data_IF_189151528245
#
_entry.id   IF_189151528245
#
_cell.length_a   1.000
_cell.length_b   1.000
_cell.length_c   1.000
_cell.angle_alpha   90.00
_cell.angle_beta   90.00
_cell.angle_gamma   90.00
#
_symmetry.space_group_name_H-M   'P 1'
#
loop_
_entity.id
_entity.type
_entity.pdbx_description
1 polymer ?
#
# COMPACT_ATOMS: atom_id res chain seq x y z
N UNK A 1 -8.92 8.20 13.05
CA UNK A 1 -7.43 8.86 13.25
C UNK A 1 -7.43 9.03 11.73
N UNK A 2 -7.23 7.83 11.71
CA UNK A 2 -6.38 7.96 9.31
C UNK A 2 -8.06 8.10 8.83
N UNK A 3 -9.14 8.47 8.90
CA UNK A 3 -10.05 8.56 7.97
C UNK A 3 -10.66 10.30 7.91
N UNK A 4 -9.84 11.19 8.81
CA UNK A 4 -10.11 12.33 8.48
C UNK A 4 -8.92 13.40 8.37
N UNK A 5 -8.76 14.44 7.50
CA UNK A 5 -7.66 14.96 7.14
C UNK A 5 -6.91 15.80 8.24
N UNK A 6 -8.01 16.36 9.07
CA UNK A 6 -7.67 16.96 9.91
C UNK A 6 -6.71 16.40 11.05
N UNK A 7 -7.44 15.23 11.60
CA UNK A 7 -6.89 14.57 12.55
C UNK A 7 -5.32 13.54 12.01
N UNK A 8 -5.43 13.82 10.92
CA UNK A 8 -4.25 13.15 9.63
C UNK A 8 -2.86 14.25 9.93
N UNK A 9 -3.43 15.39 9.69
CA UNK A 9 -2.71 16.29 9.51
C UNK A 9 -1.90 16.44 11.38
N UNK A 10 -2.66 16.65 12.36
CA UNK A 10 -2.38 16.82 13.50
C UNK A 10 -1.44 15.86 13.77
N UNK A 11 -1.85 14.38 13.74
CA UNK A 11 -1.10 13.61 14.58
C UNK A 11 0.39 13.34 13.55
N UNK A 12 0.19 13.24 11.84
CA UNK A 12 1.27 13.61 11.34
C UNK A 12 2.48 14.87 11.28
N UNK A 13 2.01 16.29 11.90
CA UNK A 13 2.91 17.12 12.46
C UNK A 13 3.41 16.98 13.33
N UNK A 14 2.63 16.43 14.33
CA UNK A 14 3.05 16.06 16.00
C UNK A 14 4.25 14.96 16.02
N UNK A 15 3.80 13.99 15.39
CA UNK A 15 4.93 13.18 14.97
C UNK A 15 6.32 13.45 14.48
N UNK A 16 6.24 14.08 13.07
CA UNK A 16 7.03 14.97 11.88
C UNK A 16 7.89 15.31 13.32
N UNK A 17 7.73 16.61 14.32
CA UNK A 17 8.56 17.63 14.79
C UNK A 17 9.14 16.22 15.93
N UNK A 18 8.48 15.36 16.31
CA UNK A 18 8.71 14.68 17.91
C UNK A 18 10.16 13.63 17.31
N UNK A 19 10.15 13.35 15.51
CA UNK A 19 11.19 12.46 15.07
C UNK A 19 11.97 13.28 14.25
N UNK A 20 12.37 14.61 14.23
CA UNK A 20 13.15 15.58 13.92
C UNK A 20 14.02 14.89 12.35
N UNK A 21 15.18 14.62 12.65
CA UNK A 21 15.78 14.35 10.93
C UNK A 21 15.19 12.91 10.32
N UNK A 22 14.84 11.83 11.38
CA UNK A 22 13.76 10.87 10.58
C UNK A 22 12.87 10.44 10.07
N UNK A 23 13.28 10.02 8.95
CA UNK A 23 12.13 9.54 7.81
C UNK A 23 11.23 9.16 8.33
N UNK A 24 9.82 9.68 7.72
CA UNK A 24 8.37 9.42 8.28
C UNK A 24 7.63 8.55 7.05
N UNK A 25 7.23 7.76 7.76
CA UNK A 25 6.35 7.28 5.89
C UNK A 25 4.78 6.80 7.23
N UNK A 26 3.82 7.54 6.10
CA UNK A 26 2.68 7.26 6.79
C UNK A 26 1.77 6.13 6.08
N UNK A 27 1.88 4.99 6.95
CA UNK A 27 0.94 4.46 6.38
C UNK A 27 -0.68 4.87 5.98
N UNK A 28 -1.47 4.54 5.50
CA UNK A 28 -3.26 4.95 4.60
C UNK A 28 -3.90 4.12 5.18
N UNK A 29 -5.33 4.63 5.48
CA UNK A 29 -5.91 3.53 5.91
C UNK A 29 -7.25 3.54 4.42
N UNK A 30 -7.53 2.75 3.53
CA UNK A 30 -8.27 2.52 2.37
C UNK A 30 -9.87 2.83 2.78
N UNK A 31 -10.38 2.91 4.27
CA UNK A 31 -11.43 2.88 4.62
C UNK A 31 -11.98 4.34 4.70
N UNK A 32 -12.14 5.63 3.54
CA UNK A 32 -12.29 6.67 3.40
C UNK A 32 -12.91 6.62 1.49
N UNK A 33 -13.70 7.53 1.56
CA UNK A 33 -14.08 7.99 0.20
C UNK A 33 -13.37 8.55 -0.96
N UNK A 34 -12.41 8.96 -0.09
CA UNK A 34 -11.58 9.74 -1.44
C UNK A 34 -9.90 9.57 -0.47
N UNK A 35 -8.73 8.50 -0.82
CA UNK A 35 -7.63 8.61 -0.41
C UNK A 35 -6.68 9.97 -0.54
N UNK A 36 -7.10 10.05 -1.46
CA UNK A 36 -6.46 11.79 -2.53
C UNK A 36 -6.16 12.57 -1.47
N UNK A 37 -7.61 13.22 -0.79
CA UNK A 37 -7.36 13.77 0.48
C UNK A 37 -6.51 13.72 1.25
N UNK A 38 -6.82 12.27 2.17
CA UNK A 38 -5.49 11.54 3.06
C UNK A 38 -4.20 11.64 3.04
N UNK A 39 -4.09 11.41 1.61
CA UNK A 39 -2.72 11.76 1.09
C UNK A 39 -2.09 12.82 0.83
N UNK A 40 -2.90 13.56 1.12
CA UNK A 40 -2.00 15.23 0.71
C UNK A 40 -2.78 15.45 2.18
N UNK A 41 -3.20 15.64 3.11
CA UNK A 41 -2.60 15.70 4.44
C UNK A 41 -1.45 15.10 4.64
N UNK A 42 -1.51 13.98 4.68
CA UNK A 42 -0.37 13.36 5.03
C UNK A 42 1.04 13.87 4.89
N UNK A 43 1.23 14.46 3.49
CA UNK A 43 2.12 15.05 2.92
C UNK A 43 2.50 16.56 3.04
N UNK A 44 1.75 17.08 3.39
CA UNK A 44 1.49 18.70 3.96
C UNK A 44 1.84 18.81 5.38
N UNK A 45 1.48 17.73 6.30
CA UNK A 45 1.76 17.79 7.80
C UNK A 45 3.29 17.19 7.52
N UNK A 46 4.17 16.67 6.63
CA UNK A 46 5.39 16.31 6.33
C UNK A 46 6.10 14.65 6.33
N UNK A 47 4.94 14.21 5.47
CA UNK A 47 5.48 12.55 5.58
C UNK A 47 6.52 12.75 4.68
N UNK A 48 7.45 12.17 4.46
CA UNK A 48 8.56 11.76 3.73
C UNK A 48 8.19 10.87 2.51
N UNK A 49 7.19 9.72 2.88
CA UNK A 49 7.16 8.87 2.05
C UNK A 49 5.18 7.89 2.96
N UNK A 50 4.59 7.99 1.63
CA UNK A 50 3.52 7.24 1.89
C UNK A 50 3.83 5.49 1.50
N UNK A 51 2.73 4.99 2.57
CA UNK A 51 2.83 3.31 2.20
C UNK A 51 0.87 3.16 2.17
N UNK A 52 0.52 2.50 1.50
CA UNK A 52 -0.62 1.83 0.76
C UNK A 52 -1.13 0.94 0.13
N UNK A 53 -1.84 -0.33 0.49
CA UNK A 53 -2.94 -0.02 2.03
C UNK A 53 -2.29 -1.25 2.73
N UNK A 54 -3.75 -0.19 4.35
CA UNK A 54 -3.65 -0.75 5.13
C UNK A 54 -5.09 -2.74 5.10
N UNK A 55 -6.01 -3.05 5.72
CA UNK A 55 -6.95 -4.05 5.78
C UNK A 55 -7.99 -3.20 5.89
N UNK A 56 -8.84 -3.74 4.81
CA UNK A 56 -10.10 -3.34 4.92
C UNK A 56 -10.90 -3.90 6.14
N UNK A 57 -12.17 -3.17 6.68
CA UNK A 57 -13.29 -4.35 7.21
C UNK A 57 -13.94 -4.88 6.92
N UNK A 58 -13.81 -6.21 7.36
CA UNK A 58 -14.74 -7.56 6.98
C UNK A 58 -15.37 -8.49 8.07
N UNK A 59 -15.93 -8.84 7.57
CA UNK A 59 -16.95 -10.17 8.72
C UNK A 59 -16.71 -11.51 7.98
N UNK A 60 -16.67 -12.45 9.13
CA UNK A 60 -17.41 -13.97 8.63
C UNK A 60 -17.88 -14.13 9.77
N UNK A 61 -18.90 -14.75 9.55
CA UNK A 61 -19.90 -15.39 10.27
C UNK A 61 -19.85 -17.39 9.89
N UNK A 62 -19.84 -17.56 11.36
CA UNK A 62 -20.11 -19.28 11.36
C UNK A 62 -22.20 -19.52 11.10
N UNK A 63 -21.92 -20.05 9.86
CA UNK A 63 -23.24 -20.84 9.94
C UNK A 63 -24.35 -21.50 10.54
N UNK A 64 -23.24 -22.52 11.42
CA UNK A 64 -24.15 -23.43 12.30
C UNK A 64 -24.41 -22.47 13.96
N UNK A 65 -23.49 -21.80 14.19
CA UNK A 65 -23.65 -21.06 15.41
C UNK A 65 -24.31 -19.94 15.00
N UNK A 66 -24.22 -19.13 13.92
CA UNK A 66 -25.12 -17.71 13.45
C UNK A 66 -24.37 -16.43 13.96
N UNK A 67 -22.67 -17.22 14.77
CA UNK A 67 -22.21 -15.97 15.33
C UNK A 67 -21.05 -15.39 14.19
N UNK A 68 -20.36 -14.47 14.59
CA UNK A 68 -19.03 -13.64 14.06
C UNK A 68 -18.18 -15.05 14.12
N UNK A 69 -17.01 -15.47 13.54
CA UNK A 69 -15.90 -15.60 14.03
C UNK A 69 -14.96 -15.62 14.98
N UNK A 70 -14.77 -14.12 14.35
CA UNK A 70 -13.96 -13.41 15.27
C UNK A 70 -14.76 -12.94 16.63
N UNK A 71 -13.70 -12.75 17.62
CA UNK A 71 -14.20 -12.25 18.69
C UNK A 71 -14.71 -10.74 19.03
N UNK A 72 -13.71 -10.06 17.77
CA UNK A 72 -13.87 -8.76 18.04
C UNK A 72 -15.10 -8.32 16.65
N UNK A 73 -15.37 -9.50 16.51
CA UNK A 73 -16.99 -9.25 15.31
C UNK A 73 -16.28 -9.31 13.42
N UNK A 74 -15.42 -7.96 13.56
CA UNK A 74 -14.73 -7.68 12.37
C UNK A 74 -13.48 -8.05 12.34
N UNK A 75 -12.72 -7.87 11.20
CA UNK A 75 -11.13 -7.57 10.95
C UNK A 75 -11.09 -7.05 10.09
N UNK A 76 -9.55 -6.84 9.93
CA UNK A 76 -8.97 -6.60 8.53
C UNK A 76 -8.91 -7.53 7.64
N UNK A 77 -9.70 -7.37 6.69
CA UNK A 77 -9.39 -8.63 5.05
C UNK A 77 -8.02 -8.05 4.73
N UNK A 78 -7.23 -8.91 4.40
CA UNK A 78 -6.04 -8.41 3.34
C UNK A 78 -5.96 -9.84 2.31
N UNK A 79 -4.78 -9.72 1.54
CA UNK A 79 -4.42 -10.65 0.84
C UNK A 79 -4.85 -10.72 -0.74
N UNK A 80 -5.08 -11.71 -1.87
CA UNK A 80 -5.05 -11.14 -2.91
C UNK A 80 -6.58 -10.72 -3.09
N UNK A 81 -7.28 -11.16 -2.45
CA UNK A 81 -9.06 -10.38 -2.52
C UNK A 81 -8.90 -8.76 -2.90
N UNK A 82 -7.86 -8.36 -1.99
CA UNK A 82 -8.00 -6.81 -2.02
C UNK A 82 -6.88 -6.29 -2.98
N UNK A 83 -6.31 -7.03 -3.75
CA UNK A 83 -5.30 -6.73 -4.69
C UNK A 83 -5.57 -5.43 -5.67
N UNK A 84 -6.59 -5.44 -6.36
CA UNK A 84 -7.33 -4.93 -7.50
C UNK A 84 -7.61 -3.88 -6.65
N UNK A 85 -8.39 -3.32 -5.90
CA UNK A 85 -8.34 -2.25 -5.08
C UNK A 85 -7.13 -1.43 -4.73
N UNK A 86 -6.20 -2.09 -3.79
CA UNK A 86 -5.20 -1.80 -3.57
C UNK A 86 -3.86 -0.83 -4.92
N UNK A 87 -4.06 -1.51 -6.09
CA UNK A 87 -3.65 -1.45 -6.97
C UNK A 87 -4.07 -0.01 -7.44
N UNK A 88 -5.38 0.35 -7.93
CA UNK A 88 -5.87 1.53 -7.69
C UNK A 88 -5.50 2.50 -7.37
N UNK A 89 -5.90 2.21 -5.56
CA UNK A 89 -5.68 3.16 -4.89
C UNK A 89 -3.95 3.94 -4.86
N UNK A 90 -3.26 3.22 -5.31
CA UNK A 90 -1.98 3.15 -5.40
C UNK A 90 -1.90 4.17 -6.33
N UNK A 91 -2.32 3.49 -7.68
CA UNK A 91 -2.26 4.85 -8.85
C UNK A 91 -3.09 5.88 -9.00
N UNK A 92 -4.24 5.95 -8.25
CA UNK A 92 -4.91 7.40 -8.06
C UNK A 92 -3.99 8.36 -6.35
N UNK A 93 -2.97 7.82 -5.89
CA UNK A 93 -2.41 8.69 -5.10
C UNK A 93 -1.26 8.78 -5.54
N UNK A 94 -0.77 8.34 -6.54
CA UNK A 94 0.66 8.68 -7.33
C UNK A 94 0.08 9.90 -7.91
N UNK A 95 -0.70 9.55 -9.13
CA UNK A 95 -1.37 10.70 -9.74
C UNK A 95 -1.81 12.05 -9.49
N UNK A 96 -2.32 11.78 -8.50
CA UNK A 96 -3.34 13.18 -8.06
C UNK A 96 -2.64 13.82 -6.75
N UNK A 97 -1.00 12.92 -6.29
CA UNK A 97 -0.76 14.05 -5.03
C UNK A 97 0.98 13.42 -5.37
N UNK A 98 0.88 11.99 -5.13
CA UNK A 98 2.51 12.05 -5.01
C UNK A 98 3.35 12.68 -6.14
N UNK A 99 3.32 12.07 -7.45
CA UNK A 99 3.93 12.42 -8.01
C UNK A 99 4.55 13.60 -8.48
N UNK A 100 3.63 14.72 -8.43
CA UNK A 100 4.20 16.11 -8.39
C UNK A 100 5.33 16.42 -7.60
N UNK A 101 5.11 15.92 -6.36
CA UNK A 101 6.28 16.52 -4.99
C UNK A 101 7.16 15.76 -4.91
N UNK A 102 7.20 14.62 -5.49
CA UNK A 102 8.89 13.70 -5.50
C UNK A 102 8.34 12.48 -4.58
N UNK A 103 7.33 12.47 -3.87
CA UNK A 103 6.59 11.61 -2.31
C UNK A 103 6.95 9.87 -2.97
N UNK A 104 7.97 9.09 -2.52
CA UNK A 104 7.83 7.71 -3.17
C UNK A 104 6.49 7.09 -2.09
N UNK A 105 6.26 5.83 -2.67
CA UNK A 105 4.72 4.95 -2.40
C UNK A 105 5.16 3.83 -2.71
N UNK A 106 5.38 3.41 -0.75
CA UNK A 106 5.46 2.11 -0.47
C UNK A 106 4.06 0.80 -0.89
N UNK A 107 3.99 0.55 -2.07
CA UNK A 107 2.79 -0.17 -2.44
C UNK A 107 2.92 -1.87 -1.66
N UNK A 108 1.29 -2.26 -1.38
CA UNK A 108 1.14 -3.46 -0.84
C UNK A 108 -0.41 -3.54 -0.37
N UNK A 109 -0.80 -4.75 -0.91
CA UNK A 109 -2.25 -5.35 -0.20
C UNK A 109 -2.23 -6.74 -1.60
N UNK A 110 -2.34 -8.02 -1.08
CA UNK A 110 -2.31 -9.02 -1.93
C UNK A 110 -1.71 -9.22 -2.77
N UNK A 111 -0.17 -9.19 -2.60
CA UNK A 111 0.96 -9.37 -3.47
C UNK A 111 1.73 -10.72 -2.76
N UNK A 112 1.28 -11.39 -3.81
CA UNK A 112 1.98 -13.17 -3.85
C UNK A 112 3.38 -13.53 -4.62
N UNK A 113 3.71 -12.63 -5.98
CA UNK A 113 3.94 -13.07 -7.39
C UNK A 113 4.63 -11.76 -7.92
N UNK A 114 6.14 -12.70 -8.31
CA UNK A 114 6.07 -11.08 -9.14
C UNK A 114 5.46 -10.68 -10.04
N UNK A 115 4.45 -10.88 -10.92
CA UNK A 115 3.76 -10.05 -11.92
C UNK A 115 2.87 -9.42 -11.06
N UNK A 116 2.29 -10.01 -9.62
CA UNK A 116 1.55 -8.53 -8.60
C UNK A 116 2.38 -7.52 -8.04
N UNK A 117 3.57 -7.81 -8.08
CA UNK A 117 4.71 -6.60 -7.58
C UNK A 117 4.70 -5.44 -8.83
N UNK A 118 5.14 -6.23 -10.21
CA UNK A 118 5.19 -5.32 -11.09
C UNK A 118 4.05 -4.50 -11.62
N UNK A 119 2.96 -5.08 -10.67
CA UNK A 119 1.42 -4.00 -11.41
C UNK A 119 1.47 -3.17 -10.41
N UNK A 120 2.37 -3.65 -9.01
CA UNK A 120 1.93 -2.11 -8.12
C UNK A 120 3.20 -1.20 -8.43
N UNK A 121 4.46 -1.55 -9.37
CA UNK A 121 5.32 -0.94 -9.40
C UNK A 121 5.10 0.47 -10.79
N UNK A 122 4.08 -0.48 -11.58
CA UNK A 122 3.50 0.46 -13.53
C UNK A 122 2.71 1.03 -12.57
N UNK A 123 1.61 0.69 -11.51
CA UNK A 123 0.70 2.00 -11.19
C UNK A 123 1.04 3.01 -10.22
N UNK A 124 2.61 2.63 -10.14
CA UNK A 124 3.12 4.18 -9.29
C UNK A 124 3.81 3.68 -8.22
N UNK A 125 3.85 2.43 -7.69
CA UNK A 125 4.63 2.27 -6.16
C UNK A 125 6.32 2.30 -6.61
N UNK A 126 6.90 2.76 -5.56
CA UNK A 126 8.62 2.86 -5.60
C UNK A 126 9.00 1.97 -5.29
N UNK A 127 8.52 1.24 -4.29
CA UNK A 127 9.18 -0.26 -3.46
C UNK A 127 7.52 -0.96 -3.16
N UNK A 128 7.41 -2.38 -2.98
CA UNK A 128 6.22 -3.06 -2.61
C UNK A 128 6.67 -3.90 -1.48
N UNK A 129 5.27 -4.29 -0.62
CA UNK A 129 5.86 -4.95 0.52
C UNK A 129 4.80 -6.21 0.32
N UNK A 130 4.93 -7.42 1.01
CA UNK A 130 3.92 -8.60 1.13
C UNK A 130 3.87 -9.09 2.74
N UNK A 131 2.83 -9.62 2.61
CA UNK A 131 1.68 -9.53 4.51
C UNK A 131 1.43 -11.01 4.00
N UNK A 132 0.53 -11.02 3.81
CA UNK A 132 -0.75 -12.27 3.73
C UNK A 132 -0.12 -13.98 3.17
N UNK A 133 0.74 -13.25 2.23
CA UNK A 133 1.73 -14.58 1.21
C UNK A 133 2.27 -14.94 1.83
N UNK A 134 2.87 -14.84 2.92
CA UNK A 134 4.59 -14.85 3.61
C UNK A 134 3.76 -16.20 4.67
N UNK A 135 2.45 -15.83 4.81
CA UNK A 135 1.86 -17.11 5.94
C UNK A 135 1.41 -18.24 5.14
N UNK A 136 1.15 -18.20 4.01
CA UNK A 136 1.40 -19.42 2.81
C UNK A 136 2.47 -19.66 2.76
N UNK A 137 3.45 -19.02 1.92
CA UNK A 137 4.65 -19.30 1.68
C UNK A 137 5.88 -18.71 2.20
N UNK A 138 6.44 -19.30 3.23
CA UNK A 138 7.59 -18.24 4.22
C UNK A 138 8.96 -17.53 3.01
N UNK A 139 8.93 -18.33 1.70
CA UNK A 139 9.83 -17.63 0.78
C UNK A 139 9.27 -16.98 -0.16
N UNK A 140 8.44 -16.37 -0.21
CA UNK A 140 7.43 -16.34 -1.47
C UNK A 140 7.96 -14.69 -1.65
N UNK A 141 8.86 -13.64 -0.67
CA UNK A 141 9.56 -12.46 -0.87
C UNK A 141 10.72 -12.48 -1.90
N UNK A 142 11.37 -14.30 -1.52
CA UNK A 142 12.75 -14.50 -1.97
C UNK A 142 12.15 -14.26 -3.76
N UNK A 143 11.41 -15.44 -3.62
CA UNK A 143 10.35 -15.65 -5.03
C UNK A 143 10.66 -14.32 -6.36
N UNK A 144 9.42 -13.49 -5.41
CA UNK A 144 9.46 -12.38 -6.20
C UNK A 144 10.46 -11.43 -6.46
N UNK A 145 11.14 -11.59 -5.45
CA UNK A 145 12.44 -10.88 -6.04
C UNK A 145 13.45 -10.95 -7.57
N UNK A 146 13.62 -12.51 -7.51
CA UNK A 146 13.77 -13.52 -8.77
C UNK A 146 12.69 -13.08 -10.08
N UNK A 147 11.85 -13.64 -9.76
CA UNK A 147 10.61 -13.09 -10.72
C UNK A 147 11.03 -11.49 -11.76
N UNK A 148 11.23 -10.54 -10.28
CA UNK A 148 11.16 -9.39 -10.80
C UNK A 148 12.22 -9.26 -12.09
N UNK A 149 13.41 -9.59 -11.64
CA UNK A 149 14.62 -9.91 -12.18
C UNK A 149 14.26 -10.44 -13.52
N UNK A 150 14.10 -11.64 -13.51
CA UNK A 150 13.52 -12.32 -14.82
C UNK A 150 12.38 -11.83 -15.88
N UNK A 151 11.78 -11.15 -15.27
CA UNK A 151 10.76 -9.87 -15.98
C UNK A 151 11.62 -8.41 -16.80
N UNK A 152 12.33 -8.39 -15.73
CA UNK A 152 12.85 -6.75 -16.17
C UNK A 152 14.42 -7.29 -17.33
N UNK A 153 14.63 -8.62 -17.28
CA UNK A 153 15.77 -9.38 -18.42
C UNK A 153 14.91 -9.68 -19.50
N UNK A 154 13.85 -10.17 -19.71
CA UNK A 154 12.87 -10.84 -21.08
C UNK A 154 12.73 -9.37 -21.15
N UNK A 155 12.38 -8.17 -20.67
CA UNK A 155 11.74 -7.10 -20.89
C UNK A 155 12.77 -5.96 -21.46
N UNK A 156 13.91 -6.53 -21.27
CA UNK A 156 15.38 -5.82 -21.63
C UNK A 156 15.05 -4.64 -20.70
N UNK A 157 14.96 -4.31 -19.65
CA UNK A 157 14.68 -3.10 -18.80
C UNK A 157 15.54 -3.24 -17.73
N UNK A 158 16.32 -1.67 -17.74
CA UNK A 158 17.63 -1.25 -17.40
C UNK A 158 17.58 -1.11 -15.81
N UNK A 159 16.33 -0.25 -15.74
CA UNK A 159 16.46 0.41 -14.37
C UNK A 159 14.74 -0.39 -13.89
N UNK A 160 14.83 -0.67 -13.21
CA UNK A 160 13.16 -1.09 -12.31
C UNK A 160 12.45 0.68 -12.10
N UNK A 161 13.00 1.30 -12.18
CA UNK A 161 12.40 2.90 -11.93
C UNK A 161 12.07 3.12 -13.01
N UNK A 162 12.21 2.58 -14.38
CA UNK A 162 11.52 3.11 -15.89
C UNK A 162 10.15 2.44 -15.63
N UNK A 163 9.61 1.34 -14.75
CA UNK A 163 8.66 1.48 -14.82
C UNK A 163 7.38 2.09 -13.61
N UNK A 164 8.42 2.80 -13.00
CA UNK A 164 6.93 3.27 -11.92
C UNK A 164 6.10 4.33 -12.82
N UNK A 165 4.78 3.95 -11.84
CA UNK A 165 3.89 4.99 -12.76
C UNK A 165 4.24 4.97 -14.28
N UNK A 166 4.28 3.70 -15.63
CA UNK A 166 4.02 3.44 -16.44
C UNK A 166 3.33 3.25 -17.27
N UNK A 167 1.91 3.91 -17.02
CA UNK A 167 0.48 3.51 -17.08
C UNK A 167 0.33 4.49 -18.61
N UNK A 168 -0.11 3.34 -19.67
CA UNK A 168 -0.33 3.88 -20.91
C UNK A 168 -1.19 4.73 -20.87
#
# INVERSE_FOLDING_TARGET
FGTEPENVTEITSAVKNAAGQKLLMVKLSPAVTDISVIARAAIEAGADALSLVNTFTAMVIDIETRRPVLANRTGGLSGPAIKPIAVYLVNKVYNEVARDRGIPILGLGGIGTASDAIEFIIAGASAVATGTANFVEPDCAAKIIDGIRDYCARMNIADIKDLIGSIE
#
